data_IF_561356076747
#
_entry.id   IF_561356076747
#
_cell.length_a   1.000
_cell.length_b   1.000
_cell.length_c   1.000
_cell.angle_alpha   90.00
_cell.angle_beta   90.00
_cell.angle_gamma   90.00
#
_symmetry.space_group_name_H-M   'P 1'
#
loop_
_entity.id
_entity.type
_entity.pdbx_description
1 polymer ?
#
# COMPACT_ATOMS: atom_id res chain seq x y z
N UNK A 1 13.91 -32.59 7.33
CA UNK A 1 12.92 -32.12 6.10
C UNK A 1 12.26 -31.23 6.69
N UNK A 2 10.82 -31.61 7.11
CA UNK A 2 10.05 -31.01 7.88
C UNK A 2 10.54 -30.24 9.09
N UNK A 3 11.39 -30.46 9.95
CA UNK A 3 11.88 -29.72 11.09
C UNK A 3 12.35 -28.43 10.01
N UNK A 4 13.56 -28.76 8.94
CA UNK A 4 14.14 -27.70 8.38
C UNK A 4 13.34 -26.84 7.35
N UNK A 5 12.44 -26.77 6.90
CA UNK A 5 10.96 -26.66 6.26
C UNK A 5 10.44 -25.58 7.19
N UNK A 6 10.12 -26.24 8.60
CA UNK A 6 9.75 -25.24 9.57
C UNK A 6 10.95 -24.32 9.87
N UNK A 7 11.46 -24.42 10.16
CA UNK A 7 12.49 -23.52 10.25
C UNK A 7 13.22 -21.97 9.26
N UNK A 8 12.73 -22.81 7.93
CA UNK A 8 12.78 -21.69 6.87
C UNK A 8 11.74 -21.09 6.39
N UNK A 9 10.74 -21.36 7.53
CA UNK A 9 9.67 -20.73 7.11
C UNK A 9 8.89 -19.89 8.45
N UNK A 10 9.71 -20.37 9.36
CA UNK A 10 9.76 -18.72 10.34
C UNK A 10 10.65 -17.94 10.11
N UNK A 11 11.68 -18.28 9.98
CA UNK A 11 13.21 -17.20 9.51
C UNK A 11 12.00 -16.23 8.08
N UNK A 12 11.18 -16.79 7.48
CA UNK A 12 10.97 -15.74 6.67
C UNK A 12 9.32 -15.19 6.73
N UNK A 13 8.98 -15.32 8.27
CA UNK A 13 7.80 -14.83 8.82
C UNK A 13 8.71 -14.09 10.28
N UNK A 14 9.79 -14.15 10.51
CA UNK A 14 10.61 -13.16 11.63
C UNK A 14 10.62 -11.64 10.54
N UNK A 15 9.50 -11.18 10.85
CA UNK A 15 9.78 -9.79 11.63
C UNK A 15 9.80 -9.30 12.63
N UNK A 16 10.87 -8.80 13.02
CA UNK A 16 11.36 -8.53 14.18
C UNK A 16 10.13 -8.46 15.67
N UNK A 17 10.16 -9.81 16.23
CA UNK A 17 9.50 -9.86 17.27
C UNK A 17 9.57 -9.21 18.20
N UNK A 18 9.13 -7.97 18.06
CA UNK A 18 8.92 -7.08 19.56
C UNK A 18 7.11 -6.80 19.38
N UNK A 19 6.09 -7.63 19.41
CA UNK A 19 4.74 -7.53 19.89
C UNK A 19 4.29 -8.72 20.16
N UNK A 20 3.11 -8.65 20.65
CA UNK A 20 2.06 -9.49 20.95
C UNK A 20 1.35 -9.95 19.54
N UNK A 21 1.56 -9.27 18.46
CA UNK A 21 1.30 -8.78 17.09
C UNK A 21 1.38 -10.18 15.99
N UNK A 22 2.45 -11.45 16.60
CA UNK A 22 2.61 -12.66 15.63
C UNK A 22 2.72 -13.51 16.05
N UNK A 23 2.18 -13.85 17.04
CA UNK A 23 2.19 -15.14 17.63
C UNK A 23 0.50 -16.36 17.19
N UNK A 24 -0.61 -15.80 17.05
CA UNK A 24 -1.07 -16.35 17.13
C UNK A 24 -2.16 -16.71 15.51
N UNK A 25 -1.93 -15.46 15.03
CA UNK A 25 -2.46 -15.76 13.57
C UNK A 25 -1.51 -17.05 12.67
N UNK A 26 -0.04 -16.74 13.01
CA UNK A 26 1.02 -17.93 12.02
C UNK A 26 0.62 -19.24 13.01
N UNK A 27 0.59 -19.23 13.86
CA UNK A 27 0.13 -20.69 14.48
C UNK A 27 -0.86 -21.35 13.80
N UNK A 28 -2.17 -20.92 13.57
CA UNK A 28 -3.11 -21.43 12.49
C UNK A 28 -2.65 -21.91 10.66
N UNK A 29 -2.25 -20.85 10.36
CA UNK A 29 -2.13 -20.74 9.10
C UNK A 29 -0.66 -21.56 8.89
N UNK A 30 0.36 -21.86 9.94
CA UNK A 30 1.43 -23.48 9.93
C UNK A 30 0.92 -23.97 9.90
N UNK A 31 -0.25 -24.79 10.71
CA UNK A 31 -0.45 -26.06 11.29
C UNK A 31 -1.53 -26.55 9.98
N UNK A 32 -1.92 -25.33 9.22
CA UNK A 32 -3.16 -25.89 8.03
C UNK A 32 -1.98 -25.69 6.61
N UNK A 33 -1.29 -24.99 6.80
CA UNK A 33 0.09 -25.10 5.48
C UNK A 33 0.98 -26.33 5.97
N UNK A 34 1.09 -26.78 6.87
CA UNK A 34 2.20 -28.18 7.21
C UNK A 34 1.55 -29.66 6.79
N UNK A 35 -0.33 -29.13 7.31
CA UNK A 35 -0.68 -30.49 7.17
C UNK A 35 -1.57 -30.66 5.29
N UNK A 36 -1.18 -29.92 5.02
CA UNK A 36 -1.90 -29.73 3.32
C UNK A 36 -0.41 -30.26 2.40
N UNK A 37 0.72 -29.55 2.84
CA UNK A 37 2.27 -29.67 2.26
C UNK A 37 2.76 -30.80 2.35
N UNK A 38 2.12 -31.87 2.90
CA UNK A 38 2.87 -33.14 2.99
C UNK A 38 2.50 -33.62 2.34
N UNK A 39 1.46 -33.17 0.90
CA UNK A 39 1.62 -34.06 -0.20
C UNK A 39 2.05 -33.90 -1.63
N UNK A 40 3.02 -32.72 -1.46
CA UNK A 40 3.57 -32.90 -2.40
C UNK A 40 4.86 -31.32 -2.34
N UNK A 41 5.92 -32.11 -1.72
CA UNK A 41 7.28 -31.30 -1.10
C UNK A 41 8.14 -30.28 -2.24
N UNK A 42 7.72 -30.78 -3.32
CA UNK A 42 8.52 -30.50 -4.50
C UNK A 42 8.12 -28.98 -5.40
N UNK A 43 6.93 -29.04 -5.03
CA UNK A 43 5.73 -27.76 -5.42
C UNK A 43 6.58 -26.76 -5.01
N UNK A 44 5.84 -26.63 -3.50
CA UNK A 44 6.25 -25.78 -2.54
C UNK A 44 7.92 -25.14 -2.19
N UNK A 45 9.08 -26.32 -2.79
CA UNK A 45 10.35 -25.70 -2.69
C UNK A 45 10.72 -25.19 -3.80
N UNK A 46 9.50 -25.19 -4.88
CA UNK A 46 9.96 -24.69 -6.54
C UNK A 46 9.08 -22.64 -6.04
N UNK A 47 7.96 -22.62 -5.51
CA UNK A 47 7.87 -21.71 -5.30
C UNK A 47 8.36 -21.00 -3.89
N UNK A 48 8.87 -21.24 -3.33
CA UNK A 48 9.96 -20.53 -2.16
C UNK A 48 10.99 -20.64 -2.41
N UNK A 49 11.51 -21.13 -3.63
CA UNK A 49 13.17 -21.03 -4.61
C UNK A 49 12.53 -19.84 -5.37
N UNK A 50 11.58 -19.76 -6.13
CA UNK A 50 11.04 -18.35 -6.75
C UNK A 50 11.33 -17.06 -5.90
N UNK A 51 10.01 -17.50 -4.86
CA UNK A 51 10.12 -15.90 -4.05
C UNK A 51 11.30 -15.92 -3.37
N UNK A 52 12.11 -16.55 -3.07
CA UNK A 52 13.28 -16.37 -2.62
C UNK A 52 14.44 -16.09 -3.19
N UNK A 53 14.38 -15.82 -4.46
CA UNK A 53 14.99 -15.66 -5.74
C UNK A 53 15.36 -13.93 -5.55
N UNK A 54 16.38 -13.70 -5.00
CA UNK A 54 17.58 -12.44 -4.83
C UNK A 54 17.19 -12.08 -5.94
N UNK A 55 16.81 -11.71 -6.77
CA UNK A 55 16.58 -11.33 -8.34
C UNK A 55 15.66 -9.67 -7.83
N UNK A 56 16.71 -8.69 -7.43
CA UNK A 56 16.37 -7.44 -7.13
C UNK A 56 15.07 -7.04 -7.95
N UNK A 57 13.99 -6.32 -7.45
CA UNK A 57 13.21 -5.78 -8.60
C UNK A 57 14.33 -4.90 -9.74
N UNK A 58 13.94 -4.91 -10.94
CA UNK A 58 14.72 -4.11 -12.16
C UNK A 58 14.06 -2.91 -11.95
N UNK A 59 12.86 -2.58 -11.44
CA UNK A 59 12.04 -0.85 -11.74
C UNK A 59 11.78 -0.83 -13.19
N UNK A 60 11.71 -1.61 -13.90
CA UNK A 60 11.39 -1.21 -15.30
C UNK A 60 10.24 -0.59 -15.46
N UNK A 61 9.43 -1.26 -15.49
CA UNK A 61 7.75 -0.86 -15.86
C UNK A 61 7.65 0.72 -15.24
N UNK A 62 7.88 0.42 -13.77
CA UNK A 62 7.71 1.90 -13.07
C UNK A 62 8.74 2.69 -13.73
N UNK A 63 9.30 2.61 -13.84
CA UNK A 63 10.19 3.54 -14.29
C UNK A 63 9.91 4.18 -15.56
N UNK A 64 9.61 3.42 -16.41
CA UNK A 64 8.76 3.49 -17.44
C UNK A 64 7.50 4.43 -17.62
N UNK A 65 6.62 4.52 -16.61
CA UNK A 65 4.99 4.67 -15.81
C UNK A 65 5.71 6.23 -16.14
N UNK A 66 6.81 6.57 -14.59
CA UNK A 66 7.11 7.11 -13.85
C UNK A 66 8.14 8.29 -14.71
N UNK A 67 8.49 7.96 -15.41
CA UNK A 67 9.86 8.39 -16.66
C UNK A 67 9.00 8.56 -18.33
N UNK A 68 7.95 8.13 -18.21
CA UNK A 68 7.06 8.57 -19.66
C UNK A 68 6.41 10.28 -19.44
N UNK A 69 6.41 11.19 -20.74
CA UNK A 69 6.49 12.71 -20.74
C UNK A 69 5.13 12.83 -20.38
N UNK A 70 4.68 12.00 -20.52
CA UNK A 70 2.91 12.78 -20.46
C UNK A 70 2.38 12.52 -18.64
N UNK A 71 3.42 11.95 -18.33
CA UNK A 71 3.35 11.61 -16.70
C UNK A 71 4.10 12.76 -15.99
N UNK A 72 5.31 13.42 -16.14
CA UNK A 72 6.39 14.13 -15.95
C UNK A 72 5.55 15.00 -14.80
N UNK A 73 4.25 15.46 -15.46
CA UNK A 73 3.56 16.55 -14.43
C UNK A 73 3.17 16.35 -13.72
N UNK A 74 2.46 15.26 -13.44
CA UNK A 74 1.50 14.72 -12.06
C UNK A 74 3.08 14.29 -10.95
N UNK A 75 3.90 13.19 -11.58
CA UNK A 75 5.15 13.07 -11.17
C UNK A 75 5.95 14.30 -10.56
N UNK A 76 5.89 15.45 -10.71
CA UNK A 76 5.87 16.67 -10.19
C UNK A 76 5.58 17.13 -9.17
N UNK A 77 4.27 17.27 -8.92
CA UNK A 77 3.02 17.97 -8.31
C UNK A 77 3.22 16.76 -7.21
N UNK A 78 3.36 15.77 -7.65
CA UNK A 78 3.03 14.53 -6.35
C UNK A 78 4.30 14.64 -5.73
N UNK A 79 5.51 15.07 -6.20
CA UNK A 79 7.35 14.65 -5.59
C UNK A 79 7.61 16.20 -5.03
N UNK A 80 7.05 17.38 -5.65
CA UNK A 80 6.55 18.32 -4.45
C UNK A 80 5.10 18.57 -4.03
N UNK A 81 4.35 18.14 -3.49
CA UNK A 81 3.53 18.01 -3.07
C UNK A 81 3.64 19.19 -1.01
N UNK A 82 2.88 20.41 -1.79
CA UNK A 82 3.11 21.20 -0.14
C UNK A 82 3.16 20.64 1.17
N UNK A 83 2.21 19.31 1.53
CA UNK A 83 1.32 18.70 2.41
C UNK A 83 2.72 17.87 3.20
N UNK A 84 3.23 17.43 2.32
CA UNK A 84 4.61 16.19 2.49
C UNK A 84 6.06 16.99 2.59
N UNK A 85 5.82 17.91 1.81
CA UNK A 85 7.67 18.81 1.51
C UNK A 85 7.54 19.46 2.66
N UNK A 86 6.39 20.55 3.57
CA UNK A 86 6.13 21.07 4.68
C UNK A 86 6.19 20.85 5.87
N UNK A 87 5.45 19.29 6.08
CA UNK A 87 5.24 18.79 7.09
C UNK A 87 6.63 17.79 7.74
N UNK A 88 7.60 17.68 6.68
CA UNK A 88 8.94 16.80 6.70
C UNK A 88 9.62 17.89 7.44
N UNK A 89 9.44 18.90 7.05
CA UNK A 89 10.45 20.07 7.82
C UNK A 89 9.85 20.68 8.88
N UNK A 90 8.87 20.14 9.20
CA UNK A 90 8.24 20.21 10.83
C UNK A 90 7.46 21.70 10.83
N UNK A 91 6.58 22.15 9.68
CA UNK A 91 6.11 23.35 9.42
C UNK A 91 4.99 23.49 10.08
N UNK A 92 4.45 23.89 11.46
CA UNK A 92 3.53 23.92 12.23
C UNK A 92 2.18 23.92 11.07
N UNK A 93 1.63 24.40 10.28
CA UNK A 93 0.55 24.63 9.78
C UNK A 93 0.43 23.11 8.41
N UNK A 94 1.56 22.88 8.32
CA UNK A 94 1.30 21.25 7.32
C UNK A 94 0.86 20.67 8.35
N UNK A 95 1.83 20.56 9.88
CA UNK A 95 1.85 19.29 10.45
C UNK A 95 0.08 19.30 10.89
N UNK A 96 -0.75 20.58 11.18
CA UNK A 96 -2.35 20.38 11.33
C UNK A 96 -2.97 20.19 10.40
N UNK A 97 -1.85 19.84 9.06
CA UNK A 97 -3.39 19.77 7.81
C UNK A 97 -2.69 18.35 7.41
N UNK A 98 -1.66 17.69 7.85
CA UNK A 98 -1.16 16.26 8.00
C UNK A 98 -2.20 15.64 9.06
N UNK A 99 -2.42 15.80 10.17
CA UNK A 99 -3.42 15.66 10.75
C UNK A 99 -4.88 15.28 10.09
N UNK A 100 -5.57 16.32 9.94
CA UNK A 100 -6.56 16.12 8.76
C UNK A 100 -6.64 15.35 7.89
N UNK A 101 -5.60 15.43 6.69
CA UNK A 101 -4.89 14.28 6.12
C UNK A 101 -5.31 13.03 6.56
N UNK A 102 -4.72 12.45 7.41
CA UNK A 102 -4.64 11.11 8.08
C UNK A 102 -5.71 10.63 8.70
N UNK A 103 -7.54 11.54 8.91
CA UNK A 103 -8.59 11.12 9.08
C UNK A 103 -9.08 10.57 7.78
N UNK A 104 -8.57 11.23 6.56
CA UNK A 104 -8.86 11.25 5.02
C UNK A 104 -8.10 9.77 4.29
N UNK A 105 -6.99 10.15 5.01
CA UNK A 105 -6.03 8.25 4.71
C UNK A 105 -7.02 7.20 5.23
N UNK A 106 -7.19 7.44 6.32
CA UNK A 106 -8.03 6.09 6.77
C UNK A 106 -9.29 5.86 6.22
N UNK A 107 -10.10 6.32 5.86
CA UNK A 107 -10.98 6.36 4.92
C UNK A 107 -11.13 5.99 3.52
N UNK A 108 -9.78 6.36 2.70
CA UNK A 108 -8.73 5.88 1.79
C UNK A 108 -8.59 3.92 1.95
N UNK A 109 -8.01 3.83 3.05
CA UNK A 109 -7.38 2.78 3.39
C UNK A 109 -8.64 1.96 3.37
N UNK A 110 -9.43 2.48 4.29
CA UNK A 110 -10.86 1.35 4.25
C UNK A 110 -11.25 1.01 3.02
N UNK A 111 -11.07 2.06 2.19
CA UNK A 111 -11.56 1.18 0.74
C UNK A 111 -10.81 0.28 -0.20
N UNK A 112 -9.27 1.16 0.03
CA UNK A 112 -8.62 0.13 -0.67
C UNK A 112 -8.85 -1.06 -0.15
N UNK A 113 -8.67 -2.17 0.85
CA UNK A 113 -9.29 -3.22 1.68
C UNK A 113 -10.48 -3.64 0.72
N UNK A 114 -11.29 -2.82 0.15
CA UNK A 114 -12.16 -3.62 -0.60
C UNK A 114 -12.07 -3.50 -2.11
N UNK A 115 -11.41 -2.66 -1.89
CA UNK A 115 -10.45 -2.45 -3.94
C UNK A 115 -9.59 -3.82 -3.66
N UNK A 116 -9.00 -4.13 -2.74
CA UNK A 116 -7.89 -5.38 -3.24
C UNK A 116 -8.73 -6.41 -2.75
N UNK A 117 -10.11 -6.76 -2.28
CA UNK A 117 -10.94 -7.91 -2.21
C UNK A 117 -11.74 -8.03 -3.86
N UNK A 118 -11.81 -6.81 -3.91
CA UNK A 118 -12.60 -7.12 -5.33
C UNK A 118 -11.47 -7.72 -6.61
N UNK A 119 -10.28 -7.29 -6.52
CA UNK A 119 -9.18 -7.27 -7.30
C UNK A 119 -8.85 -9.09 -7.46
N UNK A 120 -9.26 -9.85 -6.40
CA UNK A 120 -9.39 -11.34 -6.50
C UNK A 120 -10.35 -11.75 -7.73
N UNK A 121 -11.40 -11.09 -7.23
CA UNK A 121 -11.94 -11.66 -8.70
C UNK A 121 -11.92 -11.50 -10.12
N UNK A 122 -10.31 -10.85 -10.14
CA UNK A 122 -10.37 -10.02 -11.71
C UNK A 122 -9.22 -10.92 -12.33
N UNK A 123 -8.58 -12.56 -11.27
CA UNK A 123 -7.62 -13.23 -11.40
C UNK A 123 -7.56 -13.50 -12.67
N UNK A 124 -6.48 -13.31 -13.76
CA UNK A 124 -6.57 -14.64 -14.75
C UNK A 124 -7.24 -15.73 -14.39
N UNK A 125 -7.80 -16.55 -15.57
CA UNK A 125 -8.50 -17.93 -15.43
C UNK A 125 -7.20 -18.35 -15.76
N UNK A 126 -6.73 -19.01 -14.50
CA UNK A 126 -5.90 -20.52 -13.94
C UNK A 126 -6.40 -21.37 -13.49
N UNK A 127 -7.48 -22.06 -13.66
CA UNK A 127 -8.72 -23.14 -12.98
C UNK A 127 -7.58 -23.93 -12.17
N UNK A 128 -5.85 -23.86 -12.41
CA UNK A 128 -4.97 -25.08 -11.81
C UNK A 128 -4.47 -24.76 -10.64
N UNK A 129 -4.39 -23.07 -10.92
CA UNK A 129 -3.46 -22.49 -10.41
C UNK A 129 -3.36 -21.96 -8.75
N UNK A 130 -4.13 -22.57 -7.81
CA UNK A 130 -4.68 -22.90 -6.25
C UNK A 130 -3.11 -21.54 -5.92
N UNK A 131 -2.60 -21.86 -5.93
CA UNK A 131 -1.05 -21.05 -4.95
C UNK A 131 -1.33 -19.78 -5.36
N UNK A 132 -1.48 -19.15 -6.88
CA UNK A 132 -1.93 -17.69 -6.67
C UNK A 132 -3.13 -17.18 -5.88
N UNK A 133 -3.77 -17.87 -5.96
CA UNK A 133 -5.16 -17.47 -5.78
C UNK A 133 -4.90 -17.35 -4.05
N UNK A 134 -4.51 -18.24 -3.22
CA UNK A 134 -3.61 -18.18 -1.97
C UNK A 134 -3.34 -17.07 -1.80
N UNK A 135 -2.47 -16.83 -2.56
CA UNK A 135 -1.59 -15.62 -2.56
C UNK A 135 -2.06 -14.28 -2.26
N UNK A 136 -2.70 -14.54 -3.58
CA UNK A 136 -3.94 -12.93 -3.21
C UNK A 136 -4.53 -13.25 -2.33
N UNK A 137 -5.50 -13.94 -2.09
CA UNK A 137 -6.32 -14.27 -0.38
C UNK A 137 -5.35 -13.60 0.29
N UNK A 138 -4.42 -14.15 0.27
CA UNK A 138 -3.50 -13.74 2.03
C UNK A 138 -2.93 -12.50 2.18
N UNK A 139 -2.58 -11.79 0.70
CA UNK A 139 -2.24 -10.20 0.58
C UNK A 139 -3.38 -9.69 1.18
N UNK A 140 -5.19 -10.33 0.45
CA UNK A 140 -6.38 -9.09 1.34
C UNK A 140 -6.67 -9.52 2.50
N UNK A 141 -6.51 -10.52 3.27
CA UNK A 141 -6.75 -11.04 4.53
C UNK A 141 -5.69 -10.03 5.58
N UNK A 142 -4.37 -9.43 4.82
CA UNK A 142 -3.39 -8.78 5.99
C UNK A 142 -4.44 -7.40 5.91
N UNK A 143 -4.63 -6.80 4.89
CA UNK A 143 -4.94 -5.20 4.54
C UNK A 143 -5.93 -4.97 5.73
N UNK A 144 -7.05 -5.49 6.15
CA UNK A 144 -8.03 -4.58 7.21
C UNK A 144 -7.00 -4.33 8.56
N UNK A 145 -5.90 -4.94 8.95
CA UNK A 145 -4.92 -4.80 10.47
C UNK A 145 -4.37 -3.81 9.62
N UNK A 146 -3.47 -3.26 8.85
CA UNK A 146 -3.05 -1.79 8.37
C UNK A 146 -4.08 -0.62 8.27
N UNK A 147 -5.44 -0.85 7.67
CA UNK A 147 -6.15 0.75 8.37
C UNK A 147 -6.68 0.50 10.04
N UNK A 148 -6.55 -0.73 10.29
CA UNK A 148 -7.01 -0.60 12.33
C UNK A 148 -5.56 0.15 12.38
N UNK A 149 -4.42 -0.56 12.36
CA UNK A 149 -2.98 0.38 13.21
C UNK A 149 -3.44 1.55 12.71
N UNK A 150 -2.98 1.78 11.20
CA UNK A 150 -3.83 3.70 11.11
C UNK A 150 -4.23 4.36 11.85
N UNK A 151 -5.64 3.21 12.35
CA UNK A 151 -6.22 4.16 13.37
C UNK A 151 -5.71 4.38 14.48
N UNK A 152 -5.08 3.10 14.84
CA UNK A 152 -4.37 3.57 16.41
C UNK A 152 -3.29 4.55 16.67
N UNK A 153 -2.28 5.05 15.48
CA UNK A 153 -1.58 5.84 15.38
C UNK A 153 -2.01 7.20 14.94
N UNK A 154 -3.40 7.31 14.82
CA UNK A 154 -4.00 8.63 14.38
C UNK A 154 -4.44 8.96 15.71
N UNK A 155 -5.07 8.01 16.92
CA UNK A 155 -5.44 8.24 18.02
C UNK A 155 -4.42 8.74 19.01
N UNK A 156 -3.35 7.45 19.18
CA UNK A 156 -2.48 7.09 19.96
C UNK A 156 -1.16 8.34 19.62
N UNK A 157 -0.82 8.50 18.29
CA UNK A 157 0.31 9.17 18.29
C UNK A 157 0.48 10.87 17.64
N UNK A 158 -0.92 10.88 16.88
CA UNK A 158 -1.73 12.13 16.16
C UNK A 158 -1.95 13.28 17.20
N UNK A 159 -2.67 12.10 18.22
CA UNK A 159 -3.55 12.93 19.19
C UNK A 159 -4.97 13.63 18.64
N UNK A 160 -5.26 12.38 17.78
CA UNK A 160 -6.72 13.14 17.39
C UNK A 160 -7.44 12.15 18.24
N UNK A 161 -8.59 12.24 18.27
CA UNK A 161 -10.41 12.20 19.08
C UNK A 161 -11.09 10.88 17.91
N UNK A 162 -11.85 10.33 18.34
CA UNK A 162 -12.55 9.63 18.09
C UNK A 162 -13.92 10.40 17.07
N UNK A 163 -14.12 11.89 17.83
CA UNK A 163 -15.02 12.93 17.13
C UNK A 163 -14.24 13.54 15.61
N UNK A 164 -12.84 13.44 15.78
CA UNK A 164 -12.39 14.14 14.50
C UNK A 164 -12.57 13.18 13.26
N UNK A 165 -12.91 11.82 13.08
CA UNK A 165 -13.36 11.07 12.81
C UNK A 165 -14.89 10.97 11.98
N UNK A 166 -15.30 12.03 13.07
CA UNK A 166 -17.05 12.07 12.30
C UNK A 166 -17.50 13.35 11.78
N UNK A 167 -16.42 12.74 10.41
CA UNK A 167 -16.57 13.89 9.59
C UNK A 167 -16.86 13.50 8.02
N UNK A 168 -17.58 14.32 7.16
CA UNK A 168 -17.27 13.54 5.35
C UNK A 168 -16.11 13.89 5.21
N UNK A 169 -15.68 12.73 4.23
CA UNK A 169 -15.04 12.43 3.27
C UNK A 169 -14.72 13.67 2.23
N UNK A 170 -13.79 13.82 2.26
CA UNK A 170 -13.73 15.01 1.22
C UNK A 170 -13.34 14.69 -0.03
N UNK A 171 -13.57 15.67 -1.29
CA UNK A 171 -13.50 15.30 -2.51
C UNK A 171 -12.67 14.45 -3.06
N UNK A 172 -11.52 14.46 -2.86
CA UNK A 172 -10.27 14.23 -3.35
C UNK A 172 -10.71 12.56 -2.81
N UNK A 173 -10.98 12.24 -1.52
CA UNK A 173 -10.92 10.49 -1.04
C UNK A 173 -12.05 10.10 -1.46
N UNK A 174 -13.10 10.49 -2.04
CA UNK A 174 -14.88 9.99 -2.53
C UNK A 174 -13.97 10.02 -4.29
N UNK A 175 -13.40 10.78 -4.77
CA UNK A 175 -13.15 10.18 -6.01
C UNK A 175 -11.86 9.71 -6.18
N UNK A 176 -11.20 9.41 -5.23
CA UNK A 176 -10.17 7.98 -5.43
C UNK A 176 -11.09 6.65 -4.91
N UNK A 177 -11.73 6.84 -3.97
CA UNK A 177 -12.30 5.72 -3.60
C UNK A 177 -13.58 4.97 -4.93
N UNK A 178 -14.34 6.22 -5.15
CA UNK A 178 -14.50 5.64 -6.70
C UNK A 178 -13.84 5.84 -8.09
N UNK A 179 -12.75 6.06 -7.87
CA UNK A 179 -11.81 5.36 -9.47
C UNK A 179 -11.13 3.83 -8.96
N UNK A 180 -10.73 3.44 -7.61
CA UNK A 180 -10.95 2.45 -7.13
C UNK A 180 -11.78 1.37 -7.90
N UNK A 181 -12.96 1.53 -6.64
CA UNK A 181 -14.33 0.64 -7.50
C UNK A 181 -14.41 0.33 -8.70
N UNK A 182 -14.75 1.85 -9.37
CA UNK A 182 -14.42 1.07 -11.07
C UNK A 182 -13.41 0.81 -11.93
N UNK A 183 -12.26 1.05 -11.25
CA UNK A 183 -11.55 0.00 -12.11
C UNK A 183 -11.68 -1.62 -11.50
N UNK A 184 -11.64 -1.90 -10.32
CA UNK A 184 -11.90 -3.12 -9.86
C UNK A 184 -12.91 -3.65 -10.34
N UNK A 185 -14.34 -3.16 -11.31
CA UNK A 185 -15.43 -3.76 -11.84
C UNK A 185 -15.11 -3.96 -13.56
N UNK A 186 -13.82 -3.38 -13.51
CA UNK A 186 -13.73 -3.03 -15.05
C UNK A 186 -12.45 -3.35 -15.92
N UNK A 187 -11.12 -3.38 -15.20
CA UNK A 187 -10.51 -3.85 -15.12
C UNK A 187 -9.25 -5.08 -15.55
N UNK A 188 -8.39 -4.97 -15.64
CA UNK A 188 -7.54 -6.77 -15.66
C UNK A 188 -6.88 -6.51 -14.63
N UNK A 189 -6.66 -7.49 -14.05
CA UNK A 189 -5.71 -7.36 -12.45
C UNK A 189 -4.43 -6.99 -12.93
N UNK A 190 -3.63 -6.86 -14.02
CA UNK A 190 -2.49 -6.05 -14.11
C UNK A 190 -2.51 -4.83 -14.07
N UNK A 191 -3.62 -4.35 -14.61
CA UNK A 191 -3.78 -2.87 -14.49
C UNK A 191 -4.24 -2.20 -13.05
N UNK A 192 -4.67 -3.48 -12.42
CA UNK A 192 -5.32 -2.74 -10.97
C UNK A 192 -4.08 -2.90 -10.32
N UNK A 193 -2.73 -3.57 -10.90
CA UNK A 193 -1.76 -3.34 -9.68
C UNK A 193 -0.85 -2.12 -10.38
N UNK A 194 -0.85 -1.34 -11.19
CA UNK A 194 -0.44 -0.16 -11.92
C UNK A 194 -1.12 1.08 -11.17
N UNK A 195 -2.33 0.72 -10.41
CA UNK A 195 -3.01 1.92 -10.14
C UNK A 195 -2.21 2.03 -8.56
N UNK A 196 -1.79 1.02 -8.01
CA UNK A 196 -1.15 0.84 -6.66
C UNK A 196 0.05 1.19 -6.46
N UNK A 197 0.94 1.83 -7.61
CA UNK A 197 2.43 1.96 -7.29
C UNK A 197 2.52 3.24 -7.33
N UNK A 198 1.65 3.95 -7.26
CA UNK A 198 1.44 5.64 -8.00
C UNK A 198 2.69 6.41 -6.22
N UNK A 199 2.48 5.76 -4.73
CA UNK A 199 2.95 6.69 -3.98
C UNK A 199 4.61 5.71 -3.76
N UNK A 200 5.44 5.26 -4.90
CA UNK A 200 5.91 4.54 -4.52
C UNK A 200 7.89 5.23 -3.84
N UNK A 201 7.58 6.43 -4.58
CA UNK A 201 9.14 7.76 -4.45
C UNK A 201 9.22 8.50 -3.15
N UNK A 202 8.03 9.17 -3.35
CA UNK A 202 8.00 10.28 -2.21
C UNK A 202 8.39 9.99 -0.72
N UNK A 203 8.05 9.09 -0.32
CA UNK A 203 8.89 8.62 1.29
C UNK A 203 10.28 8.55 1.19
N UNK A 204 10.72 7.67 0.69
CA UNK A 204 12.24 8.00 0.53
C UNK A 204 12.74 8.78 -0.14
N UNK A 205 13.16 9.73 -1.04
CA UNK A 205 13.40 11.00 -1.36
C UNK A 205 12.53 12.34 -0.48
N UNK A 206 12.26 12.02 0.74
CA UNK A 206 11.85 13.38 1.33
C UNK A 206 12.89 12.32 2.59
N UNK A 207 13.44 11.16 3.18
CA UNK A 207 13.68 10.59 4.02
C UNK A 207 15.56 10.77 3.82
N UNK A 208 15.51 11.16 2.45
CA UNK A 208 17.15 11.08 1.98
C UNK A 208 17.45 12.85 2.32
N UNK A 209 16.67 13.42 2.29
CA UNK A 209 16.50 14.96 1.99
C UNK A 209 17.26 15.72 3.63
N UNK A 210 18.15 16.50 3.50
CA UNK A 210 18.93 17.12 4.79
C UNK A 210 18.06 18.01 5.61
N UNK A 211 17.18 18.13 4.58
CA UNK A 211 16.01 19.65 4.91
C UNK A 211 14.70 18.79 6.20
N UNK A 212 14.88 17.20 6.43
CA UNK A 212 13.43 16.52 6.73
C UNK A 212 14.01 16.49 8.29
N UNK A 213 13.16 16.82 9.19
CA UNK A 213 13.21 16.82 10.61
C UNK A 213 12.73 15.70 10.96
N UNK A 214 13.30 15.01 11.35
CA UNK A 214 13.50 13.41 11.74
C UNK A 214 12.52 13.36 13.27
N UNK A 215 12.24 14.44 13.93
CA UNK A 215 11.29 14.85 15.37
C UNK A 215 9.74 14.81 15.12
N UNK A 216 10.10 14.95 14.22
CA UNK A 216 8.57 15.83 13.04
C UNK A 216 7.82 14.51 13.62
N UNK A 217 5.96 14.65 13.80
CA UNK A 217 4.98 13.43 13.70
C UNK A 217 5.41 12.97 12.71
N UNK A 218 5.44 13.95 11.29
CA UNK A 218 4.88 13.40 10.16
C UNK A 218 6.20 12.42 9.69
N UNK A 219 7.26 12.55 10.34
CA UNK A 219 8.73 11.83 9.65
C UNK A 219 8.40 10.50 10.38
N UNK A 220 8.21 10.65 12.33
CA UNK A 220 7.86 9.45 12.66
C UNK A 220 7.11 8.12 11.96
N UNK A 221 5.36 9.17 11.32
CA UNK A 221 4.53 8.15 11.45
C UNK A 221 4.01 7.73 9.79
N UNK A 222 4.65 8.33 9.02
CA UNK A 222 4.68 8.54 7.60
C UNK A 222 6.13 8.04 6.57
N UNK A 223 6.76 9.08 6.77
CA UNK A 223 7.92 8.39 6.13
C UNK A 223 9.01 7.11 6.07
N UNK A 224 9.35 7.03 7.70
CA UNK A 224 9.90 6.26 8.50
C UNK A 224 9.40 5.11 7.98
N UNK A 225 8.03 4.86 8.54
CA UNK A 225 6.97 3.51 8.00
C UNK A 225 6.96 3.05 6.75
N UNK A 226 7.64 3.91 5.55
CA UNK A 226 7.19 3.71 4.40
C UNK A 226 8.72 3.71 3.37
N UNK A 227 9.53 3.36 4.18
CA UNK A 227 11.31 3.16 3.86
C UNK A 227 11.71 1.91 4.70
N UNK A 228 12.27 1.03 3.90
CA UNK A 228 13.31 -0.02 3.98
C UNK A 228 14.77 0.71 4.96
N UNK A 229 15.06 0.09 6.15
CA UNK A 229 16.46 0.64 6.30
C UNK A 229 17.34 -0.73 6.15
N UNK A 230 18.37 -0.90 4.85
CA UNK A 230 19.02 -2.11 4.66
C UNK A 230 20.90 -1.62 5.03
N UNK A 231 21.34 -2.36 5.98
CA UNK A 231 22.58 -1.85 6.24
C UNK A 231 22.98 -0.56 6.39
N UNK A 232 21.97 -0.03 7.35
CA UNK A 232 22.18 1.37 7.74
C UNK A 232 21.34 2.23 6.16
N UNK A 233 21.25 1.87 5.11
CA UNK A 233 20.99 2.90 4.38
C UNK A 233 19.28 2.62 3.32
N UNK A 234 18.62 4.02 3.61
CA UNK A 234 16.98 3.58 3.21
C UNK A 234 17.08 3.51 1.81
N UNK A 235 16.02 2.41 1.65
CA UNK A 235 15.30 1.87 0.42
C UNK A 235 14.17 1.95 0.40
N UNK A 236 13.16 2.09 -0.95
CA UNK A 236 12.32 2.19 -1.15
C UNK A 236 11.42 0.53 -0.15
N UNK A 237 10.35 0.73 0.08
CA UNK A 237 9.53 -0.30 1.52
C UNK A 237 9.41 -2.01 0.72
N UNK A 238 9.81 -2.83 1.11
CA UNK A 238 9.38 -4.50 0.96
C UNK A 238 8.29 -4.30 0.11
N UNK A 239 7.00 -4.03 0.09
CA UNK A 239 5.70 -3.72 -0.30
C UNK A 239 5.68 -3.32 -1.40
N UNK A 240 6.63 -2.22 -1.87
CA UNK A 240 6.89 -1.68 -3.12
C UNK A 240 7.89 -2.23 -3.84
N UNK A 241 9.10 -2.83 -3.43
CA UNK A 241 9.86 -3.73 -4.25
C UNK A 241 8.89 -5.20 -4.50
N UNK A 242 8.03 -5.29 -3.81
CA UNK A 242 7.38 -6.83 -4.57
C UNK A 242 6.27 -6.35 -5.50
N UNK A 243 5.65 -5.55 -5.68
CA UNK A 243 4.78 -4.78 -6.51
C UNK A 243 5.67 -4.20 -7.68
N UNK A 244 6.84 -3.80 -7.29
CA UNK A 244 7.85 -3.39 -9.11
C UNK A 244 8.19 -5.46 -9.50
N UNK A 245 8.83 -5.86 -8.56
CA UNK A 245 8.53 -6.86 -9.52
C UNK A 245 7.57 -7.75 -10.20
N UNK A 246 6.62 -7.60 -9.54
CA UNK A 246 5.00 -8.28 -10.08
C UNK A 246 5.45 -7.47 -11.60
N UNK A 247 5.31 -5.79 -11.31
CA UNK A 247 4.44 -5.49 -12.52
C UNK A 247 6.13 -5.90 -13.90
N UNK A 248 6.86 -5.85 -13.38
CA UNK A 248 8.35 -6.33 -14.75
C UNK A 248 8.01 -7.73 -14.80
N UNK A 249 7.57 -8.89 -14.28
CA UNK A 249 7.33 -10.22 -14.14
C UNK A 249 5.77 -10.61 -15.23
N UNK A 250 5.46 -9.60 -15.42
CA UNK A 250 4.12 -9.35 -15.78
C UNK A 250 3.97 -8.44 -17.06
N UNK A 251 4.95 -7.66 -16.95
CA UNK A 251 5.31 -6.67 -17.92
C UNK A 251 4.23 -7.58 -19.68
N UNK A 252 4.34 -8.89 -19.92
CA UNK A 252 3.86 -9.38 -21.38
C UNK A 252 2.73 -8.99 -20.92
N UNK A 253 1.61 -9.09 -20.27
CA UNK A 253 0.32 -8.81 -19.81
C UNK A 253 -0.07 -7.00 -20.50
N UNK A 254 0.54 -6.62 -20.91
CA UNK A 254 0.21 -5.04 -21.90
C UNK A 254 0.29 -5.51 -22.73
N UNK A 255 0.65 -6.47 -23.73
CA UNK A 255 0.79 -7.31 -24.77
C UNK A 255 0.23 -6.25 -26.00
N UNK A 256 -0.77 -5.50 -25.75
CA UNK A 256 -1.22 -4.27 -26.79
C UNK A 256 -1.10 -2.86 -26.64
N UNK A 257 -0.77 -1.96 -27.92
CA UNK A 257 -0.92 -0.79 -27.68
C UNK A 257 -1.54 -0.02 -26.68
N UNK A 258 -3.18 -0.28 -27.19
CA UNK A 258 -4.30 0.20 -26.03
C UNK A 258 -3.92 -0.32 -24.33
N UNK A 259 -3.30 -1.52 -24.65
CA UNK A 259 -3.29 -1.49 -22.86
C UNK A 259 -2.10 -0.88 -22.55
N UNK A 260 -1.12 -0.62 -22.77
CA UNK A 260 0.09 0.12 -22.33
C UNK A 260 -0.40 1.75 -22.40
N UNK A 261 -1.35 2.00 -23.08
CA UNK A 261 -1.77 3.88 -23.06
C UNK A 261 -2.45 3.84 -21.77
N UNK A 262 -3.49 2.42 -21.88
CA UNK A 262 -3.98 2.53 -20.43
C UNK A 262 -3.46 2.67 -18.97
N UNK A 263 -2.63 1.50 -19.51
CA UNK A 263 -1.64 1.43 -18.10
C UNK A 263 -0.91 2.78 -17.47
N UNK A 264 -0.67 3.48 -18.71
CA UNK A 264 -0.23 5.18 -18.39
C UNK A 264 -0.82 6.15 -17.94
N UNK A 265 -2.21 6.13 -18.23
CA UNK A 265 -3.40 6.82 -17.89
C UNK A 265 -3.95 6.31 -16.47
N UNK A 266 -3.98 5.18 -16.27
CA UNK A 266 -4.17 4.53 -14.84
C UNK A 266 -3.00 5.20 -13.92
N UNK A 267 -1.95 4.93 -14.53
CA UNK A 267 -1.06 5.82 -13.16
C UNK A 267 -1.17 7.35 -13.34
N UNK A 268 -1.54 7.85 -14.07
CA UNK A 268 -1.21 8.82 -14.35
C UNK A 268 -2.89 9.76 -13.65
N UNK A 269 -3.73 9.15 -13.31
CA UNK A 269 -4.97 9.57 -12.81
C UNK A 269 -4.97 8.87 -11.19
N UNK A 270 -3.92 7.54 -10.86
CA UNK A 270 -3.91 7.29 -9.26
C UNK A 270 -3.11 8.50 -9.01
N UNK A 271 -2.04 8.93 -9.49
CA UNK A 271 -0.86 10.07 -8.93
C UNK A 271 -1.28 11.26 -8.49
N UNK A 272 -2.45 11.42 -9.88
CA UNK A 272 -3.35 12.98 -9.48
C UNK A 272 -4.03 12.93 -8.12
N UNK A 273 -4.69 11.47 -8.11
CA UNK A 273 -6.18 11.28 -7.07
C UNK A 273 -5.23 11.35 -5.86
N UNK A 274 -4.07 10.92 -5.44
CA UNK A 274 -2.75 10.53 -4.52
C UNK A 274 -2.62 12.24 -4.38
N UNK A 275 -2.30 12.98 -5.23
CA UNK A 275 -1.81 14.21 -4.69
C UNK A 275 -2.61 15.07 -4.19
N UNK A 276 -3.69 14.86 -5.05
CA UNK A 276 -5.48 15.81 -4.18
C UNK A 276 -5.66 15.01 -3.07
N UNK A 277 -5.34 13.94 -3.07
CA UNK A 277 -5.97 13.51 -1.27
C UNK A 277 -4.64 13.97 -0.22
N UNK A 278 -3.35 14.32 -0.49
CA UNK A 278 -2.79 15.29 0.41
C UNK A 278 -2.91 16.52 0.78
N UNK A 279 -3.39 16.99 -0.85
CA UNK A 279 -3.76 18.55 -0.59
C UNK A 279 -5.00 18.49 0.64
N UNK A 280 -5.90 17.87 0.38
CA UNK A 280 -7.17 17.93 1.07
C UNK A 280 -6.74 17.80 2.76
N UNK A 281 -6.00 17.72 3.10
CA UNK A 281 -5.24 18.03 4.52
C UNK A 281 -5.49 19.52 4.67
N UNK A 282 -5.18 20.70 4.04
CA UNK A 282 -5.40 22.02 3.61
C UNK A 282 -7.40 22.46 3.71
N UNK A 283 -7.99 21.28 3.35
CA UNK A 283 -9.28 22.07 3.12
C UNK A 283 -10.29 21.95 4.43
N UNK A 284 -11.45 22.68 4.36
CA UNK A 284 -11.73 22.68 5.34
C UNK A 284 -13.23 21.64 5.78
N UNK A 285 -13.05 21.00 7.22
CA UNK A 285 -13.75 20.19 7.32
C UNK A 285 -15.21 19.68 7.64
N UNK A 286 -15.67 19.51 6.84
CA UNK A 286 -17.40 19.69 7.43
C UNK A 286 -17.50 18.29 8.54
N UNK A 287 -18.08 18.54 9.52
CA UNK A 287 -18.26 17.68 10.44
C UNK A 287 -19.71 16.78 10.59
N UNK A 288 -19.46 16.07 10.75
CA UNK A 288 -21.16 15.48 10.68
C UNK A 288 -21.82 15.26 12.00
N UNK A 289 -23.22 15.94 11.78
CA UNK A 289 -24.07 15.76 13.19
C UNK A 289 -23.97 14.67 14.15
N UNK A 290 -23.41 14.67 15.29
CA UNK A 290 -23.78 13.44 16.37
C UNK A 290 -25.16 12.97 15.80
N UNK A 291 -25.01 11.98 15.42
CA UNK A 291 -26.06 10.99 15.35
C UNK A 291 -26.73 11.00 16.64
N UNK A 292 -27.54 11.78 16.82
CA UNK A 292 -28.52 11.64 17.82
C UNK A 292 -29.13 10.06 17.91
N UNK A 293 -29.11 9.64 19.53
CA UNK A 293 -29.92 8.84 19.81
C UNK A 293 -31.43 8.94 20.21
N UNK A 294 -32.40 8.27 19.59
CA UNK A 294 -33.64 8.54 19.01
C UNK A 294 -34.24 9.47 18.58
N UNK A 295 -34.86 9.51 17.33
CA UNK A 295 -36.08 9.97 16.88
C UNK A 295 -36.70 8.88 17.01
N UNK A 296 -37.95 8.35 18.13
CA UNK A 296 -39.02 7.93 18.18
C UNK A 296 -39.81 6.92 16.93
#
# INVERSE_FOLDING_TARGET
MIIELRNSLKSLLDLPAEGPRASLTASLVFDEITRRSAKDVNKAHKMVSHLKSDVKPQDIEINKLWGDQNNKDVVAAFMNNKLCVEAAKGGKQALDAYKRYAVQDYFYLLDSVKFKALRLATLPYDDFDVDKLQDEANSVARYPGYAEDWFKTCVGELGLSMDDFRVERSIAEIAYSQYLMHNAQGDDWYNLHVILIACYWLALELYKKDSTDKTTIFYKNWILPSVDITNGEPEIAQSAKTLSKFLDMNAGMMTSGVSRIQGKDLFRTALRLETSLFNSGYEDVIRKPATGGNVM
#
